data_IF_885322991904
#
_entry.id   IF_885322991904
#
_cell.length_a   1.000
_cell.length_b   1.000
_cell.length_c   1.000
_cell.angle_alpha   90.00
_cell.angle_beta   90.00
_cell.angle_gamma   90.00
#
_symmetry.space_group_name_H-M   'P 1'
#
loop_
_entity.id
_entity.type
_entity.pdbx_description
1 polymer ?
#
# COMPACT_ATOMS: atom_id res chain seq x y z
N UNK A 1 -7.26 0.07 -14.23
CA UNK A 1 -6.73 0.78 -13.37
C UNK A 1 -6.11 -0.43 -11.96
N UNK A 2 -4.97 -0.75 -12.04
CA UNK A 2 -4.28 -1.81 -10.81
C UNK A 2 -4.30 -0.78 -9.42
N UNK A 3 -4.96 -1.59 -8.35
CA UNK A 3 -4.33 -1.11 -7.06
C UNK A 3 -3.14 -0.22 -7.33
N UNK A 4 -1.99 -0.99 -7.64
CA UNK A 4 -0.63 0.22 -7.71
C UNK A 4 -1.12 1.31 -8.86
N UNK A 5 -1.35 1.37 -9.80
CA UNK A 5 -1.65 2.76 -10.18
C UNK A 5 -2.21 3.67 -9.45
N UNK A 6 -3.17 3.23 -8.41
CA UNK A 6 -4.02 3.85 -7.45
C UNK A 6 -3.13 4.73 -6.36
N UNK A 7 -2.45 3.58 -5.92
CA UNK A 7 -0.92 4.04 -5.20
C UNK A 7 -0.26 4.93 -5.59
N UNK A 8 -0.03 5.10 -6.77
CA UNK A 8 0.98 6.23 -7.46
C UNK A 8 0.03 7.12 -7.27
N UNK A 9 -1.05 6.90 -8.25
CA UNK A 9 -1.29 8.55 -7.82
C UNK A 9 -1.78 9.16 -6.27
N UNK A 10 -1.61 8.63 -5.58
CA UNK A 10 -1.89 8.78 -4.35
C UNK A 10 -0.03 9.31 -3.72
N UNK A 11 0.64 8.60 -4.13
CA UNK A 11 1.73 9.47 -4.12
C UNK A 11 2.07 10.60 -4.87
N UNK A 12 1.52 10.95 -5.91
CA UNK A 12 1.68 12.01 -6.97
C UNK A 12 1.19 13.34 -5.86
N UNK A 13 -0.22 12.68 -5.08
CA UNK A 13 -0.40 14.20 -4.66
C UNK A 13 -0.03 14.02 -3.17
N UNK A 14 0.93 13.13 -2.27
CA UNK A 14 1.43 13.34 -1.39
C UNK A 14 2.25 13.32 -1.04
N UNK A 15 3.28 14.06 -2.90
CA UNK A 15 4.79 14.70 -2.59
C UNK A 15 5.73 13.70 -1.88
N UNK A 16 5.36 12.47 -1.16
CA UNK A 16 6.47 11.93 -0.56
C UNK A 16 6.72 10.94 -1.07
N UNK A 17 8.06 9.83 -0.31
CA UNK A 17 9.11 9.28 -1.02
C UNK A 17 8.15 7.77 0.22
N UNK A 18 7.82 7.59 0.75
CA UNK A 18 7.50 7.15 1.78
C UNK A 18 5.67 7.93 2.69
N UNK A 19 4.93 7.54 2.18
CA UNK A 19 3.81 7.59 3.25
C UNK A 19 2.69 6.44 3.68
N UNK A 20 1.86 6.73 4.81
CA UNK A 20 0.91 5.28 5.45
C UNK A 20 -0.82 6.26 4.57
N UNK A 21 -1.18 5.27 4.22
CA UNK A 21 -2.65 5.33 4.19
C UNK A 21 -3.65 4.29 4.42
N UNK A 22 -4.75 4.44 3.97
CA UNK A 22 -6.05 3.45 4.26
C UNK A 22 -6.55 3.22 2.81
N UNK A 23 -7.12 1.94 3.01
CA UNK A 23 -7.64 1.25 1.65
C UNK A 23 -8.32 2.41 1.12
N UNK A 24 -9.58 3.21 1.78
CA UNK A 24 -10.89 3.89 1.52
C UNK A 24 -9.46 5.55 0.34
N UNK A 25 -8.87 5.46 0.50
CA UNK A 25 -7.96 6.88 0.21
C UNK A 25 -7.06 6.32 -1.16
N UNK A 26 -7.38 5.16 -1.63
CA UNK A 26 -7.02 4.81 -3.10
C UNK A 26 -8.52 4.88 -3.82
N UNK A 27 -9.55 5.37 -3.39
CA UNK A 27 -10.86 5.76 -4.07
C UNK A 27 -11.28 7.06 -3.91
N UNK A 28 -11.73 7.56 -5.23
CA UNK A 28 -12.22 9.28 -4.64
C UNK A 28 -13.60 8.92 -4.02
N UNK A 29 -14.20 10.27 -3.00
CA UNK A 29 -15.65 9.62 -2.07
C UNK A 29 -16.83 9.12 -3.15
N UNK A 30 -16.72 9.80 -4.35
CA UNK A 30 -17.84 9.66 -5.53
C UNK A 30 -17.81 7.78 -5.10
N UNK A 31 -16.83 6.94 -5.71
CA UNK A 31 -16.26 5.92 -6.12
C UNK A 31 -16.55 4.87 -4.60
N UNK A 32 -15.90 5.49 -3.80
CA UNK A 32 -16.29 4.89 -2.50
C UNK A 32 -17.95 4.71 -1.55
N UNK A 33 -18.49 5.76 -2.10
CA UNK A 33 -19.95 5.92 -1.64
C UNK A 33 -20.55 4.81 -2.40
N UNK A 34 -20.64 4.59 -3.74
CA UNK A 34 -21.08 3.83 -4.90
C UNK A 34 -20.91 2.38 -4.40
N UNK A 35 -19.86 2.18 -3.97
CA UNK A 35 -19.08 0.72 -3.77
C UNK A 35 -20.30 0.66 -2.31
N UNK A 36 -21.00 -0.66 -2.89
CA UNK A 36 -21.43 -1.75 -1.60
C UNK A 36 -20.47 -2.29 -0.53
N UNK A 37 -21.09 -2.11 0.85
CA UNK A 37 -20.10 -2.70 1.68
C UNK A 37 -19.82 -4.32 1.59
N UNK A 38 -20.40 -5.00 0.69
CA UNK A 38 -20.09 -6.55 0.02
C UNK A 38 -19.29 -6.28 -0.68
N UNK A 39 -19.13 -5.08 -1.88
CA UNK A 39 -18.32 -5.15 -2.80
C UNK A 39 -17.05 -4.33 -2.27
N UNK A 40 -16.87 -3.32 -0.89
CA UNK A 40 -15.38 -3.16 -0.12
C UNK A 40 -15.07 -4.26 0.24
N UNK A 41 -15.78 -5.12 0.94
CA UNK A 41 -14.93 -6.66 1.83
C UNK A 41 -14.15 -7.26 0.14
N UNK A 42 -15.10 -7.28 -0.51
CA UNK A 42 -14.29 -8.44 -1.68
C UNK A 42 -12.82 -7.49 -2.58
N UNK A 43 -13.37 -6.51 -2.70
CA UNK A 43 -12.02 -5.48 -3.35
C UNK A 43 -10.50 -4.99 -2.14
N UNK A 44 -11.04 -5.46 -0.56
CA UNK A 44 -10.45 -5.23 0.14
C UNK A 44 -9.37 -6.62 0.16
N UNK A 45 -10.33 -7.49 -0.11
CA UNK A 45 -9.49 -9.25 0.08
C UNK A 45 -8.57 -9.15 -1.08
N UNK A 46 -9.03 -8.83 -2.36
CA UNK A 46 -8.17 -8.96 -3.29
C UNK A 46 -7.28 -8.03 -3.87
N UNK A 47 -7.11 -6.62 -3.28
CA UNK A 47 -6.31 -5.79 -2.55
C UNK A 47 -5.16 -6.64 -1.41
N UNK A 48 -5.39 -6.84 -0.40
CA UNK A 48 -4.56 -7.94 0.67
C UNK A 48 -3.60 -8.66 -0.35
N UNK A 49 -4.18 -9.72 -1.25
CA UNK A 49 -3.71 -10.61 -2.01
C UNK A 49 -2.74 -10.32 -2.77
N UNK A 50 -3.11 -8.97 -3.49
CA UNK A 50 -1.97 -8.20 -4.23
C UNK A 50 -0.73 -7.26 -3.38
N UNK A 51 -0.74 -7.00 -2.43
CA UNK A 51 0.01 -6.34 -1.46
C UNK A 51 0.81 -7.46 -1.02
N UNK A 52 0.20 -8.68 -0.91
CA UNK A 52 1.38 -9.88 -0.50
C UNK A 52 2.54 -9.80 -1.77
N UNK A 53 2.12 -9.26 -3.20
CA UNK A 53 2.98 -9.62 -4.17
C UNK A 53 3.95 -8.29 -4.19
N UNK A 54 3.18 -7.20 -3.93
CA UNK A 54 3.90 -5.44 -3.88
C UNK A 54 5.35 -5.37 -2.92
N UNK A 55 5.75 -5.12 -3.18
CA UNK A 55 7.67 -4.91 -2.36
C UNK A 55 7.67 -3.61 -1.70
N UNK A 56 7.14 -2.60 -1.99
CA UNK A 56 7.00 -1.40 -1.54
C UNK A 56 5.94 -1.13 -1.07
N UNK A 57 4.66 -1.93 -0.49
CA UNK A 57 3.70 -1.70 0.23
C UNK A 57 3.56 -2.73 1.35
N UNK A 58 3.50 -2.21 2.34
CA UNK A 58 3.68 -2.91 3.41
C UNK A 58 2.34 -2.98 4.52
N UNK A 59 2.02 -3.72 5.17
CA UNK A 59 0.92 -3.75 6.70
C UNK A 59 2.32 -3.39 7.93
N UNK A 60 2.31 -2.07 8.44
CA UNK A 60 3.14 -2.08 9.31
C UNK A 60 2.43 -2.50 10.69
N UNK A 61 3.43 -3.34 11.74
CA UNK A 61 3.14 -4.31 12.68
C UNK A 61 2.17 -3.88 13.90
N UNK A 62 2.35 -2.41 13.91
CA UNK A 62 1.02 -0.93 14.54
C UNK A 62 -0.32 -1.70 14.18
N UNK A 63 -0.53 -2.35 13.11
CA UNK A 63 -1.99 -2.47 12.48
C UNK A 63 -2.01 -3.90 12.82
N UNK A 64 -1.23 -4.74 13.35
CA UNK A 64 -1.35 -6.31 13.53
C UNK A 64 -2.20 -6.50 14.32
N UNK A 65 -1.88 -5.79 15.67
CA UNK A 65 -2.36 -6.09 16.77
C UNK A 65 -4.06 -5.79 16.84
N UNK A 66 -4.08 -4.53 16.12
CA UNK A 66 -5.73 -4.24 15.73
C UNK A 66 -6.33 -4.96 14.83
N UNK A 67 -5.51 -5.85 13.99
CA UNK A 67 -6.24 -5.96 12.74
C UNK A 67 -6.97 -7.08 12.51
N UNK A 68 -6.82 -8.08 13.99
CA UNK A 68 -7.51 -9.38 13.77
C UNK A 68 -8.91 -9.48 13.62
N UNK A 69 -9.74 -8.16 13.61
CA UNK A 69 -11.09 -8.33 13.03
C UNK A 69 -11.94 -7.37 12.40
N UNK A 70 -11.36 -5.97 11.55
CA UNK A 70 -11.27 -5.13 11.16
C UNK A 70 -11.09 -4.72 9.78
N UNK A 71 -11.78 -5.34 8.92
CA UNK A 71 -11.85 -4.75 7.50
C UNK A 71 -11.92 -3.41 7.70
N UNK A 72 -11.36 -3.00 6.26
CA UNK A 72 -11.72 -0.91 6.46
C UNK A 72 -10.82 0.08 7.73
N UNK A 73 -10.11 -0.71 8.93
CA UNK A 73 -9.45 0.30 9.90
C UNK A 73 -8.02 -0.24 9.89
N UNK A 74 -7.34 -0.72 8.61
CA UNK A 74 -6.11 -1.12 8.46
C UNK A 74 -5.23 -0.09 7.67
N UNK A 75 -3.95 0.64 8.52
CA UNK A 75 -3.28 1.48 7.79
C UNK A 75 -2.52 0.88 6.66
N UNK A 76 -1.95 1.38 5.55
CA UNK A 76 -0.99 0.27 4.98
C UNK A 76 0.18 1.55 4.64
N UNK A 77 1.48 1.14 4.96
CA UNK A 77 2.77 1.77 4.52
C UNK A 77 3.09 1.68 3.27
N UNK A 78 3.19 2.76 2.20
CA UNK A 78 3.87 2.24 1.16
C UNK A 78 5.29 3.47 1.46
N UNK A 79 6.31 2.31 0.62
CA UNK A 79 7.36 3.13 0.48
C UNK A 79 8.45 2.75 -0.84
N UNK A 80 8.50 4.03 -1.81
CA UNK A 80 8.75 3.98 -2.82
C UNK A 80 10.03 4.01 -2.77
N UNK A 81 10.84 3.52 -1.94
CA UNK A 81 12.16 3.79 -1.32
C UNK A 81 12.75 2.41 -1.87
N UNK A 82 12.31 1.83 -2.47
CA UNK A 82 12.94 0.11 -2.66
C UNK A 82 13.79 0.17 -4.33
N UNK A 83 15.07 0.78 -4.07
CA UNK A 83 16.13 0.28 -4.62
C UNK A 83 17.81 1.05 -4.15
N UNK A 84 18.68 0.68 -4.27
CA UNK A 84 19.84 1.87 -4.08
C UNK A 84 20.51 2.09 -2.09
N UNK A 85 20.02 1.43 -0.96
CA UNK A 85 21.23 1.30 0.02
C UNK A 85 22.05 0.22 0.60
N UNK A 86 21.75 -0.88 -0.40
CA UNK A 86 22.74 -1.95 -0.41
C UNK A 86 23.27 -2.59 -1.69
N UNK A 87 23.14 -1.87 -2.14
CA UNK A 87 23.68 -2.57 -3.92
C UNK A 87 24.97 -1.21 -4.47
N UNK A 88 25.68 -0.61 -3.63
CA UNK A 88 26.56 -0.18 -3.69
C UNK A 88 28.03 -0.63 -3.37
N UNK A 89 27.65 -1.31 -2.29
CA UNK A 89 29.22 -2.07 -1.61
C UNK A 89 29.58 -3.16 -1.91
N UNK A 90 28.93 -3.87 -3.15
CA UNK A 90 29.21 -5.45 -3.26
C UNK A 90 30.08 -5.53 -4.68
N UNK A 91 29.86 -3.85 -5.91
CA UNK A 91 30.74 -3.85 -6.97
C UNK A 91 32.02 -3.30 -7.22
N UNK A 92 32.17 -2.51 -5.41
CA UNK A 92 33.71 -2.28 -5.47
C UNK A 92 34.73 -2.76 -4.92
N UNK A 93 34.64 -3.73 -4.44
CA UNK A 93 35.92 -5.16 -4.43
C UNK A 93 35.78 -6.25 -4.81
N UNK A 94 36.05 -6.02 -5.72
CA UNK A 94 36.33 -7.31 -6.72
C UNK A 94 37.90 -6.46 -7.20
N UNK A 95 39.25 -6.53 -6.64
CA UNK A 95 40.56 -6.28 -6.81
C UNK A 95 41.28 -7.47 -6.99
#
# INVERSE_FOLDING_TARGET
MTFHDRILKLREHNHRTAFEFRFEELFSEEEWLEMSVAERKSTEKQFQHEISKMSDVRIPYSSVDKAKNKLFNQVYAYNGIKKNFKQVEEKSNAR
#
